data_IF_572884102190
#
_entry.id   IF_572884102190
#
_cell.length_a   1.000
_cell.length_b   1.000
_cell.length_c   1.000
_cell.angle_alpha   90.00
_cell.angle_beta   90.00
_cell.angle_gamma   90.00
#
_symmetry.space_group_name_H-M   'P 1'
#
loop_
_entity.id
_entity.type
_entity.pdbx_description
1 polymer ?
#
# COMPACT_ATOMS: atom_id res chain seq x y z
N UNK A 1 2.06 5.44 24.67
CA UNK A 1 3.51 5.91 23.95
C UNK A 1 1.96 5.58 22.62
N UNK A 2 1.90 6.90 21.78
CA UNK A 2 1.33 6.42 20.39
C UNK A 2 1.87 5.62 19.62
N UNK A 3 1.07 4.69 19.01
CA UNK A 3 1.18 3.69 17.88
C UNK A 3 0.94 3.68 16.81
N UNK A 4 1.58 4.02 15.58
CA UNK A 4 1.34 4.43 14.66
C UNK A 4 1.43 2.84 13.27
N UNK A 5 0.87 2.92 12.87
CA UNK A 5 0.84 1.50 11.77
C UNK A 5 0.77 2.48 10.21
N UNK A 6 1.78 1.48 9.45
CA UNK A 6 1.72 2.13 7.98
C UNK A 6 1.28 1.41 6.78
N UNK A 7 0.76 1.82 6.01
CA UNK A 7 0.41 0.95 4.54
C UNK A 7 -0.19 1.84 3.81
N UNK A 8 -0.26 1.05 2.54
CA UNK A 8 -1.11 1.81 1.51
C UNK A 8 -0.81 1.12 -0.02
N UNK A 9 -1.38 1.40 -0.88
CA UNK A 9 -1.62 0.64 -2.32
C UNK A 9 -1.53 2.07 -3.32
N UNK A 10 -0.75 2.00 -3.77
CA UNK A 10 -0.30 3.22 -4.68
C UNK A 10 -0.40 2.90 -6.01
N UNK A 11 -0.90 3.24 -6.83
CA UNK A 11 -1.60 3.02 -8.48
C UNK A 11 -2.25 3.95 -9.01
N UNK A 12 -1.53 4.78 -10.16
CA UNK A 12 -1.96 5.63 -10.76
C UNK A 12 -2.64 4.28 -11.81
N UNK A 13 -3.78 4.06 -12.32
CA UNK A 13 -4.28 3.58 -13.42
C UNK A 13 -4.48 4.22 -14.21
N UNK A 14 -4.01 4.21 -15.60
CA UNK A 14 -5.05 4.38 -17.01
C UNK A 14 -5.96 3.17 -17.61
N UNK A 15 -7.44 3.83 -17.35
CA UNK A 15 -8.09 2.98 -18.10
C UNK A 15 -8.17 2.99 -19.43
N UNK A 16 -7.33 3.32 -20.05
CA UNK A 16 -7.55 3.40 -21.71
C UNK A 16 -6.21 2.64 -22.07
N UNK A 17 -5.69 2.13 -21.01
CA UNK A 17 -4.71 0.96 -21.50
C UNK A 17 -5.41 -0.15 -22.03
N UNK A 18 -5.51 -0.59 -23.31
CA UNK A 18 -6.33 -1.61 -24.37
C UNK A 18 -4.77 -2.74 -24.01
N UNK A 19 -6.17 -3.99 -23.02
CA UNK A 19 -5.31 -4.85 -22.48
C UNK A 19 -4.52 -6.20 -23.52
N UNK A 20 -3.73 -5.90 -24.34
CA UNK A 20 -2.42 -6.80 -24.72
C UNK A 20 -1.83 -7.40 -23.87
N UNK A 21 -1.64 -6.43 -22.26
CA UNK A 21 -0.99 -6.60 -21.44
C UNK A 21 -1.63 -7.10 -20.02
N UNK A 22 -3.24 -6.83 -20.25
CA UNK A 22 -4.01 -7.41 -19.17
C UNK A 22 -3.90 -6.63 -18.02
N UNK A 23 -4.76 -7.34 -16.86
CA UNK A 23 -4.84 -6.47 -15.46
C UNK A 23 -3.59 -6.35 -14.74
N UNK A 24 -3.26 -5.41 -13.88
CA UNK A 24 -2.27 -5.46 -13.12
C UNK A 24 -2.37 -6.25 -11.81
N UNK A 25 -1.29 -6.99 -11.76
CA UNK A 25 -1.82 -8.65 -10.88
C UNK A 25 -0.85 -7.93 -9.78
N UNK A 26 -0.86 -8.76 -8.43
CA UNK A 26 0.10 -9.05 -7.45
C UNK A 26 0.96 -9.93 -7.99
N UNK A 27 2.13 -9.76 -8.08
CA UNK A 27 3.74 -10.09 -8.43
C UNK A 27 4.47 -10.05 -9.71
N UNK A 28 4.85 -10.72 -9.68
CA UNK A 28 5.82 -10.29 -11.70
C UNK A 28 5.29 -9.47 -12.41
N UNK A 29 6.04 -8.52 -13.09
CA UNK A 29 4.98 -7.24 -13.91
C UNK A 29 3.70 -6.81 -13.52
N UNK A 30 3.48 -6.71 -11.85
CA UNK A 30 3.04 -5.58 -11.72
C UNK A 30 3.40 -5.50 -9.85
N UNK A 31 2.21 -5.13 -8.81
CA UNK A 31 2.60 -5.32 -7.46
C UNK A 31 3.42 -5.97 -6.93
N UNK A 32 4.71 -5.51 -6.25
CA UNK A 32 5.81 -6.45 -5.41
C UNK A 32 5.39 -5.72 -4.34
N UNK A 33 4.69 -6.01 -3.23
CA UNK A 33 4.45 -5.34 -1.92
C UNK A 33 5.85 -5.52 -1.06
N UNK A 34 5.90 -4.52 -0.22
CA UNK A 34 6.75 -4.52 0.86
C UNK A 34 5.61 -4.58 2.21
N UNK A 35 6.56 -5.82 3.08
CA UNK A 35 5.84 -6.03 4.27
C UNK A 35 6.92 -5.96 5.59
N UNK A 36 5.35 -5.34 6.46
CA UNK A 36 6.20 -5.48 7.91
C UNK A 36 7.39 -4.60 8.26
N UNK A 37 8.54 -5.37 8.62
CA UNK A 37 9.77 -3.60 8.85
C UNK A 37 10.48 -2.93 7.55
N UNK A 38 10.12 -3.82 6.38
CA UNK A 38 10.56 -3.15 5.38
C UNK A 38 9.78 -2.27 4.63
N UNK A 39 8.97 -1.87 4.90
CA UNK A 39 7.56 -0.91 5.00
C UNK A 39 8.57 0.54 5.71
N UNK A 40 9.33 0.17 6.67
CA UNK A 40 9.27 1.56 7.93
C UNK A 40 11.00 1.77 7.14
N UNK A 41 11.32 1.20 6.04
CA UNK A 41 12.76 1.29 5.06
C UNK A 41 12.32 2.24 4.30
N UNK A 42 11.30 2.50 3.54
CA UNK A 42 10.61 3.35 2.83
C UNK A 42 10.96 5.04 2.75
N UNK A 43 11.91 5.68 1.65
CA UNK A 43 11.85 6.92 1.96
C UNK A 43 11.87 7.44 0.64
N UNK A 44 11.53 8.99 0.09
CA UNK A 44 11.57 9.65 -0.60
C UNK A 44 9.56 9.41 -1.07
N UNK A 45 8.51 8.90 -0.43
CA UNK A 45 7.51 9.02 -0.49
C UNK A 45 6.62 9.58 0.19
N UNK A 46 5.32 9.61 0.12
CA UNK A 46 4.73 10.81 1.12
C UNK A 46 4.65 9.91 2.50
N UNK A 47 4.59 8.51 2.18
CA UNK A 47 4.39 7.26 3.73
C UNK A 47 5.61 7.87 4.22
N UNK A 48 7.17 7.99 3.19
CA UNK A 48 8.08 8.14 4.28
C UNK A 48 8.25 9.32 5.10
N UNK A 49 7.72 10.36 4.32
CA UNK A 49 7.77 11.50 4.94
C UNK A 49 6.80 11.25 6.78
N UNK A 50 5.52 10.96 6.42
CA UNK A 50 4.92 10.54 7.73
C UNK A 50 5.60 9.59 8.91
N UNK A 51 6.55 8.70 8.37
CA UNK A 51 6.97 8.05 9.31
C UNK A 51 8.09 8.42 9.87
N UNK A 52 8.61 9.60 8.90
CA UNK A 52 10.04 10.28 9.51
C UNK A 52 9.44 11.10 10.80
N UNK A 53 8.02 11.64 10.78
CA UNK A 53 7.90 12.67 11.82
C UNK A 53 7.01 12.20 12.78
N UNK A 54 6.43 10.71 12.44
CA UNK A 54 6.32 10.05 13.65
C UNK A 54 7.12 9.69 14.43
N UNK A 55 8.49 9.44 13.58
CA UNK A 55 9.75 8.82 14.58
C UNK A 55 10.36 9.75 15.57
N UNK A 56 9.98 10.84 14.68
CA UNK A 56 10.52 12.72 15.19
C UNK A 56 9.74 12.85 16.63
N UNK A 57 8.48 12.47 16.31
CA UNK A 57 7.47 12.23 17.64
C UNK A 57 8.20 11.34 19.29
N UNK A 58 8.70 10.38 18.60
CA UNK A 58 9.03 8.97 19.43
C UNK A 58 7.65 8.09 19.91
N UNK A 59 7.31 8.20 18.74
CA UNK A 59 5.92 6.98 18.37
C UNK A 59 6.45 6.00 18.35
N UNK A 60 5.77 4.62 18.52
CA UNK A 60 5.94 3.18 17.95
C UNK A 60 5.66 3.28 16.71
N UNK A 61 6.14 2.50 15.62
CA UNK A 61 5.77 2.34 14.46
C UNK A 61 5.84 1.06 14.22
N UNK A 62 5.08 0.83 13.34
CA UNK A 62 4.30 -0.78 12.34
C UNK A 62 4.00 -1.13 11.47
N UNK A 63 4.97 -1.35 10.43
CA UNK A 63 4.99 -1.47 8.92
C UNK A 63 3.81 -2.37 8.80
N UNK A 64 3.02 -2.27 7.87
CA UNK A 64 1.71 -3.03 7.26
C UNK A 64 2.29 -3.66 6.06
N UNK A 65 1.35 -3.16 4.87
CA UNK A 65 1.72 -3.35 4.05
C UNK A 65 1.76 -2.11 2.98
N UNK A 66 3.18 -2.26 1.85
CA UNK A 66 3.02 -0.76 1.07
C UNK A 66 3.61 -1.86 -0.30
N UNK A 67 2.65 -1.05 -1.20
CA UNK A 67 2.26 -1.83 -2.39
C UNK A 67 2.18 -0.13 -3.76
N UNK A 68 3.11 -0.66 -4.35
CA UNK A 68 3.55 0.53 -5.60
C UNK A 68 3.68 -0.57 -6.90
N UNK A 69 3.22 0.16 -8.03
CA UNK A 69 3.70 0.39 -9.51
C UNK A 69 3.87 0.87 -10.38
N UNK A 70 4.67 1.12 -11.56
CA UNK A 70 4.57 2.40 -12.66
C UNK A 70 3.18 2.40 -13.48
N UNK A 71 2.34 3.50 -13.58
CA UNK A 71 1.09 3.73 -14.27
C UNK A 71 1.23 2.50 -15.13
N UNK A 72 -0.30 2.02 -15.06
CA UNK A 72 -0.55 1.01 -15.96
C UNK A 72 -2.00 0.83 -15.93
N UNK A 73 -2.71 -0.51 -16.58
CA UNK A 73 -3.76 -0.82 -16.50
C UNK A 73 -4.33 -1.07 -15.38
N UNK A 74 -5.96 -1.20 -15.27
CA UNK A 74 -6.51 -1.53 -14.44
C UNK A 74 -6.13 -2.72 -13.17
N UNK A 75 -5.94 -2.35 -12.07
CA UNK A 75 -5.47 -3.13 -11.29
C UNK A 75 -6.44 -4.71 -10.85
N UNK A 76 -5.89 -5.79 -11.10
CA UNK A 76 -6.75 -7.16 -11.21
C UNK A 76 -7.54 -7.17 -9.59
N UNK A 77 -8.77 -7.53 -9.68
CA UNK A 77 -9.73 -7.42 -8.76
C UNK A 77 -8.82 -8.48 -7.03
N UNK A 78 -7.92 -9.82 -7.80
CA UNK A 78 -7.59 -10.61 -6.70
C UNK A 78 -6.29 -9.99 -6.26
N UNK A 79 -5.78 -9.33 -7.27
CA UNK A 79 -4.46 -8.25 -6.84
C UNK A 79 -5.31 -7.53 -5.12
N UNK A 80 -6.04 -6.63 -5.99
CA UNK A 80 -6.54 -5.92 -4.92
C UNK A 80 -6.93 -6.42 -3.44
N UNK A 81 -8.07 -7.56 -3.89
CA UNK A 81 -8.61 -8.16 -2.81
C UNK A 81 -7.68 -8.66 -1.64
N UNK A 82 -6.25 -9.21 -2.18
CA UNK A 82 -5.53 -10.05 -1.48
C UNK A 82 -4.47 -9.13 -0.80
N UNK A 83 -3.97 -7.50 -0.95
CA UNK A 83 -3.34 -7.11 -0.79
C UNK A 83 -4.01 -6.18 0.68
N UNK A 84 -5.42 -6.17 0.50
CA UNK A 84 -6.44 -5.20 1.09
C UNK A 84 -6.85 -6.46 2.73
N UNK A 85 -7.15 -7.53 2.32
CA UNK A 85 -6.85 -8.58 3.35
C UNK A 85 -5.90 -8.75 4.07
N UNK A 86 -4.60 -8.70 3.32
CA UNK A 86 -3.29 -8.74 4.29
C UNK A 86 -2.76 -7.35 4.95
N UNK A 87 -3.68 -6.36 4.16
CA UNK A 87 -3.55 -4.87 5.37
C UNK A 87 -4.06 -5.25 6.63
N UNK A 88 -5.02 -6.05 6.20
CA UNK A 88 -6.23 -5.48 7.73
C UNK A 88 -5.85 -6.85 8.62
N UNK A 89 -5.43 -7.90 8.07
CA UNK A 89 -4.73 -9.22 8.80
C UNK A 89 -3.44 -8.35 9.72
N UNK A 90 -2.68 -8.04 9.01
CA UNK A 90 -1.74 -7.39 9.61
C UNK A 90 -1.79 -6.13 10.76
N UNK A 91 -2.67 -5.55 9.92
CA UNK A 91 -3.33 -4.33 11.36
C UNK A 91 -3.91 -5.01 12.42
N UNK A 92 -4.83 -6.28 12.47
CA UNK A 92 -5.37 -6.77 13.66
C UNK A 92 -4.27 -7.39 14.35
N UNK A 93 -3.40 -8.22 14.12
CA UNK A 93 -1.84 -8.20 14.57
C UNK A 93 -1.37 -7.94 15.12
N UNK A 94 -1.48 -5.80 14.90
CA UNK A 94 -0.59 -5.18 15.03
C UNK A 94 -1.18 -4.09 16.81
N UNK A 95 -2.23 -4.44 16.63
CA UNK A 95 -3.26 -3.63 17.55
C UNK A 95 -3.14 -4.10 19.10
N UNK A 96 -2.95 -3.41 19.89
CA UNK A 96 -3.76 -1.91 19.69
C UNK A 96 -2.78 -0.97 18.86
N UNK A 97 -3.79 0.10 17.70
CA UNK A 97 -3.15 0.95 16.96
C UNK A 97 -3.71 2.24 17.07
N UNK A 98 -2.99 3.14 17.48
CA UNK A 98 -3.54 4.84 17.88
C UNK A 98 -4.00 5.55 16.76
N UNK A 99 -3.10 5.31 15.42
CA UNK A 99 -3.03 5.80 13.79
C UNK A 99 -2.60 4.90 13.11
N UNK A 100 -3.35 5.07 11.73
CA UNK A 100 -3.03 4.77 10.54
C UNK A 100 -2.81 5.41 9.48
N UNK A 101 -1.25 5.82 8.88
CA UNK A 101 -1.07 6.37 8.10
C UNK A 101 -1.07 5.59 6.92
N UNK A 102 -2.30 5.85 5.60
CA UNK A 102 -1.94 5.57 4.22
C UNK A 102 -2.00 6.23 2.72
N UNK A 103 -0.82 5.91 2.69
CA UNK A 103 -0.71 6.78 1.37
C UNK A 103 -1.10 5.30 -0.06
N UNK A 104 -2.24 6.37 -0.47
CA UNK A 104 -2.82 5.92 -1.68
C UNK A 104 -2.79 6.91 -2.68
N UNK A 105 -2.89 6.13 -4.26
CA UNK A 105 -3.00 7.29 -5.48
C UNK A 105 -5.46 7.25 -5.86
N UNK A 106 -5.13 8.65 -5.74
CA UNK A 106 -6.49 8.86 -6.03
C UNK A 106 -7.27 8.05 -7.30
N UNK A 107 -6.07 7.96 -8.15
CA UNK A 107 -6.32 7.68 -9.56
C UNK A 107 -6.33 6.27 -9.68
N UNK A 108 -6.26 5.37 -8.69
CA UNK A 108 -6.20 3.52 -8.76
C UNK A 108 -7.68 3.25 -8.95
N UNK A 109 -7.34 2.41 -9.89
CA UNK A 109 -8.90 1.47 -10.32
C UNK A 109 -8.91 0.22 -10.12
N UNK A 110 -9.42 -0.71 -9.61
CA UNK A 110 -9.38 -1.97 -9.41
C UNK A 110 -10.73 -2.55 -10.38
N UNK A 111 -10.14 -3.77 -11.08
CA UNK A 111 -11.44 -4.53 -11.93
C UNK A 111 -12.30 -4.16 -11.82
N UNK A 112 -13.30 -4.55 -11.55
CA UNK A 112 -15.17 -4.86 -11.34
C UNK A 112 -15.48 -3.59 -10.24
N UNK A 113 -14.51 -2.79 -9.66
CA UNK A 113 -14.84 -1.72 -8.69
C UNK A 113 -14.35 -0.49 -8.93
N UNK A 114 -14.59 -0.20 -10.52
CA UNK A 114 -14.66 1.23 -11.12
C UNK A 114 -15.61 1.86 -10.92
#
# INVERSE_FOLDING_TARGET
>A
MVHAAFCGISHETNTFVTSALGLTPRGPGGFEPVVGDAVLELSGSYLGGMMSAADELGWELTGLLFANTQPSGTIADAAYESMRDEIVARLRDAMPVDVVGIENHGAGVAGQSA
#
